data_IF_331194856133
#
_entry.id   IF_331194856133
#
_cell.length_a   1.000
_cell.length_b   1.000
_cell.length_c   1.000
_cell.angle_alpha   90.00
_cell.angle_beta   90.00
_cell.angle_gamma   90.00
#
_symmetry.space_group_name_H-M   'P 1'
#
loop_
_entity.id
_entity.type
_entity.pdbx_description
1 polymer ?
#
# COMPACT_ATOMS: atom_id res chain seq x y z
N UNK A 1 11.36 15.16 -2.92
CA UNK A 1 11.61 13.69 -3.65
C UNK A 1 9.95 12.87 -3.78
N UNK A 2 9.84 12.26 -4.74
CA UNK A 2 9.01 11.78 -5.36
C UNK A 2 8.79 10.38 -5.39
N UNK A 3 8.13 9.49 -5.07
CA UNK A 3 7.58 7.96 -4.87
C UNK A 3 6.66 7.46 -5.65
N UNK A 4 7.37 6.39 -6.51
CA UNK A 4 5.58 5.66 -7.28
C UNK A 4 5.30 4.72 -7.19
N UNK A 5 4.47 4.22 -7.06
CA UNK A 5 4.05 2.84 -6.78
C UNK A 5 3.16 2.53 -7.60
N UNK A 6 3.64 1.59 -8.58
CA UNK A 6 2.13 1.16 -9.34
C UNK A 6 1.89 -0.83 -8.45
N UNK A 7 0.00 -0.80 -9.00
CA UNK A 7 -0.53 -1.64 -7.99
C UNK A 7 -1.60 -2.03 -9.45
N UNK A 8 -1.50 -3.31 -9.54
CA UNK A 8 -2.94 -3.65 -10.01
C UNK A 8 -4.28 -3.79 -9.79
N UNK A 9 -4.92 -3.00 -10.17
CA UNK A 9 -6.04 -2.95 -9.09
C UNK A 9 -7.35 -3.56 -9.62
N UNK A 10 -6.81 -4.80 -10.77
CA UNK A 10 -8.07 -5.60 -11.35
C UNK A 10 -8.49 -6.67 -10.07
N UNK A 11 -8.10 -6.75 -9.77
CA UNK A 11 -8.94 -7.87 -8.50
C UNK A 11 -9.75 -6.41 -7.07
N UNK A 12 -11.13 -6.56 -6.31
CA UNK A 12 -11.53 -6.01 -5.44
C UNK A 12 -10.36 -5.34 -3.98
N UNK A 13 -9.31 -6.50 -4.00
CA UNK A 13 -8.77 -6.25 -2.99
C UNK A 13 -7.14 -6.84 -2.60
N UNK A 14 -6.15 -6.00 -2.22
CA UNK A 14 -5.06 -6.59 -2.24
C UNK A 14 -4.73 -6.54 -0.85
N UNK A 15 -3.47 -7.37 -0.91
CA UNK A 15 -2.06 -7.64 0.50
C UNK A 15 -1.08 -6.50 0.26
N UNK A 16 -0.54 -5.70 0.65
CA UNK A 16 0.68 -4.66 0.42
C UNK A 16 0.88 -4.84 1.66
N UNK A 17 2.68 -4.56 1.80
CA UNK A 17 3.25 -4.30 2.83
C UNK A 17 4.11 -3.10 2.35
N UNK A 18 4.55 -3.00 3.86
CA UNK A 18 6.13 -2.04 3.89
C UNK A 18 7.41 -2.67 4.06
N UNK A 19 8.10 -2.76 3.58
CA UNK A 19 10.06 -3.20 4.14
C UNK A 19 10.58 -2.31 4.06
N UNK A 20 11.40 -2.17 5.40
CA UNK A 20 12.40 -1.44 5.56
C UNK A 20 13.48 -2.16 6.15
N UNK A 21 15.03 -2.31 5.14
CA UNK A 21 15.48 -2.87 4.80
C UNK A 21 15.75 -4.82 4.62
N UNK A 22 14.21 -4.67 3.74
CA UNK A 22 13.71 -6.29 4.16
C UNK A 22 13.43 -7.13 5.09
N UNK A 23 12.76 -6.41 6.05
CA UNK A 23 12.12 -6.27 7.26
C UNK A 23 10.92 -5.13 7.26
N UNK A 24 9.66 -6.49 7.50
CA UNK A 24 8.20 -5.91 7.24
C UNK A 24 7.92 -5.32 8.17
N UNK A 25 7.32 -3.94 8.26
CA UNK A 25 7.42 -3.18 9.49
C UNK A 25 5.48 -3.03 9.56
N UNK A 26 4.79 -2.72 8.14
CA UNK A 26 3.67 -2.65 8.26
C UNK A 26 3.32 -3.54 7.56
N UNK A 27 1.84 -4.12 7.23
CA UNK A 27 0.92 -4.98 6.39
C UNK A 27 -0.25 -4.37 6.16
N UNK A 28 -1.03 -4.35 5.08
CA UNK A 28 -2.21 -4.16 5.41
C UNK A 28 -3.10 -5.55 4.18
N UNK A 29 -4.46 -5.47 4.53
CA UNK A 29 -5.61 -5.84 3.46
C UNK A 29 -6.30 -5.12 3.50
N UNK A 30 -6.85 -4.31 1.82
CA UNK A 30 -7.10 -3.11 1.74
C UNK A 30 -7.77 -3.44 0.57
N UNK A 31 -9.25 -2.47 0.23
CA UNK A 31 -9.99 -2.69 -1.30
C UNK A 31 -9.10 -1.96 -1.64
N UNK A 32 -8.78 -2.20 -3.10
CA UNK A 32 -8.28 -1.43 -3.93
C UNK A 32 -8.98 0.15 -4.86
N UNK A 33 -9.08 0.78 -3.90
CA UNK A 33 -10.17 1.68 -3.98
C UNK A 33 -9.33 3.02 -3.53
N UNK A 34 -9.72 4.08 -3.45
CA UNK A 34 -9.65 5.41 -2.74
C UNK A 34 -9.30 5.43 -1.49
N UNK A 35 -10.26 4.57 -0.64
CA UNK A 35 -10.22 4.22 0.31
C UNK A 35 -8.99 4.00 0.99
N UNK A 36 -8.68 2.47 0.45
CA UNK A 36 -8.13 1.84 0.89
C UNK A 36 -6.40 2.44 0.19
N UNK A 37 -6.26 3.28 -0.54
CA UNK A 37 -5.24 4.05 -0.85
C UNK A 37 -4.85 4.90 0.24
N UNK A 38 -5.85 5.84 0.33
CA UNK A 38 -5.59 6.88 1.45
C UNK A 38 -5.04 6.39 2.65
N UNK A 39 -5.13 5.62 3.24
CA UNK A 39 -4.69 5.26 4.85
C UNK A 39 -3.43 4.28 4.77
N UNK A 40 -2.97 3.83 3.15
CA UNK A 40 -1.40 3.44 3.23
C UNK A 40 -0.85 4.56 2.66
N UNK A 41 -1.60 5.89 1.71
CA UNK A 41 -0.61 7.29 2.26
C UNK A 41 -0.42 8.03 3.10
N UNK A 42 -1.45 7.65 4.19
CA UNK A 42 -0.80 8.31 5.75
C UNK A 42 -0.06 7.98 6.25
N UNK A 43 0.36 6.25 6.58
CA UNK A 43 1.21 5.53 7.02
C UNK A 43 2.79 5.59 6.22
N UNK A 44 2.80 6.44 4.86
CA UNK A 44 3.91 6.60 4.29
C UNK A 44 4.34 8.11 4.38
N UNK A 45 3.37 9.43 5.09
CA UNK A 45 4.23 10.60 5.79
C UNK A 45 5.06 10.14 6.97
#
# INVERSE_FOLDING_TARGET
MRTVFRMDVSKASSEVAILVNGEKVHGYTMPNDAIGFSRLLEDLK
#
